data_IF_197580175243
#
_entry.id   IF_197580175243
#
_cell.length_a   1.000
_cell.length_b   1.000
_cell.length_c   1.000
_cell.angle_alpha   90.00
_cell.angle_beta   90.00
_cell.angle_gamma   90.00
#
_symmetry.space_group_name_H-M   'P 1'
#
loop_
_entity.id
_entity.type
_entity.pdbx_description
1 polymer ?
#
# COMPACT_ATOMS: atom_id res chain seq x y z
N UNK A 1 24.19 2.58 2.38
CA UNK A 1 23.45 2.16 1.85
C UNK A 1 21.96 3.15 1.34
N UNK A 2 21.75 3.20 0.37
CA UNK A 2 20.80 4.01 -0.35
C UNK A 2 19.85 3.69 -0.13
N UNK A 3 18.98 4.70 0.67
CA UNK A 3 17.69 4.55 0.82
C UNK A 3 16.92 3.29 -0.40
N UNK A 4 16.16 2.29 -0.12
CA UNK A 4 15.91 1.45 -0.70
C UNK A 4 14.31 1.99 -0.87
N UNK A 5 13.66 2.03 -1.71
CA UNK A 5 12.42 2.66 -2.46
C UNK A 5 11.79 1.78 -1.80
N UNK A 6 11.10 1.89 -1.04
CA UNK A 6 9.81 0.89 0.06
C UNK A 6 8.72 1.26 -1.11
N UNK A 7 8.11 0.36 -1.54
CA UNK A 7 7.04 0.22 -2.81
C UNK A 7 5.75 -0.03 -2.01
N UNK A 8 5.88 -0.14 -0.76
CA UNK A 8 4.70 -0.32 0.06
C UNK A 8 4.01 1.35 0.09
N UNK A 9 5.05 2.32 0.00
CA UNK A 9 4.21 3.67 0.39
C UNK A 9 3.57 4.13 -0.65
N UNK A 10 3.97 3.26 -2.42
CA UNK A 10 2.94 3.73 -3.45
C UNK A 10 1.14 3.34 -2.86
N UNK A 11 0.93 2.35 -2.22
CA UNK A 11 -0.51 2.47 -1.07
C UNK A 11 -0.70 3.08 -0.25
N UNK A 12 0.02 4.36 -0.22
CA UNK A 12 -0.65 5.43 0.81
C UNK A 12 -0.34 6.39 0.04
N UNK A 13 -2.26 6.78 0.12
CA UNK A 13 -2.36 8.51 -0.23
C UNK A 13 -3.16 8.60 0.99
N UNK A 14 -2.78 9.83 1.64
CA UNK A 14 -3.36 10.11 2.79
C UNK A 14 -4.24 11.25 2.23
N UNK A 15 -4.66 11.68 1.06
CA UNK A 15 -5.22 12.63 0.15
C UNK A 15 -6.47 12.17 -0.44
N UNK A 16 -6.53 11.00 -0.63
CA UNK A 16 -7.77 10.03 -1.24
C UNK A 16 -8.79 9.95 -0.80
N UNK A 17 -9.53 10.86 -1.35
CA UNK A 17 -10.94 10.85 -0.82
C UNK A 17 -12.01 9.87 -1.44
N UNK A 18 -12.29 8.53 -0.48
CA UNK A 18 -13.16 7.79 -0.84
C UNK A 18 -14.11 7.82 -1.66
N UNK A 19 -14.64 7.28 -2.67
CA UNK A 19 -16.23 6.81 -3.55
C UNK A 19 -17.27 6.28 -2.92
N UNK A 20 -18.49 6.74 -2.99
CA UNK A 20 -19.32 6.01 -2.35
C UNK A 20 -19.43 4.13 -3.21
N UNK A 21 -18.56 4.09 -4.01
CA UNK A 21 -18.79 2.94 -4.45
C UNK A 21 -17.61 1.95 -4.04
N UNK A 22 -16.79 2.20 -3.20
CA UNK A 22 -15.34 1.82 -2.82
C UNK A 22 -15.49 1.45 -1.06
N UNK A 23 -15.21 0.07 -1.15
CA UNK A 23 -15.21 -0.91 -0.14
C UNK A 23 -13.97 -0.36 0.73
N UNK A 24 -14.73 0.15 2.68
CA UNK A 24 -13.74 0.64 3.10
C UNK A 24 -13.53 -0.35 4.37
N UNK A 25 -12.50 -0.88 4.59
CA UNK A 25 -12.07 -1.91 5.72
C UNK A 25 -11.05 -0.65 6.47
N UNK A 26 -11.70 -0.96 7.99
CA UNK A 26 -10.97 -0.25 9.23
C UNK A 26 -9.93 -1.62 9.83
N UNK A 27 -9.05 -1.29 10.49
CA UNK A 27 -7.69 -2.20 10.58
C UNK A 27 -7.24 -1.62 11.84
N UNK A 28 -6.74 -2.42 13.19
CA UNK A 28 -6.04 -1.68 13.85
C UNK A 28 -4.55 -2.43 13.77
N UNK A 29 -3.80 -1.81 13.73
CA UNK A 29 -2.46 -1.84 13.27
C UNK A 29 -1.51 -1.41 14.28
N UNK A 30 -0.74 -2.29 14.40
CA UNK A 30 0.07 -1.96 15.75
C UNK A 30 1.66 -2.73 14.72
N UNK A 31 2.33 -1.93 14.31
CA UNK A 31 4.02 -1.99 13.94
C UNK A 31 4.52 -2.41 14.57
N UNK A 32 5.26 -3.04 13.95
CA UNK A 32 6.78 -4.17 14.88
C UNK A 32 8.13 -2.95 14.85
N UNK A 33 8.96 -3.20 16.00
CA UNK A 33 9.87 -2.69 15.85
C UNK A 33 10.68 -2.30 15.14
N UNK A 34 11.19 -1.00 14.57
CA UNK A 34 11.44 -0.86 13.44
C UNK A 34 11.05 -0.69 11.96
N UNK A 35 9.89 -0.69 12.56
CA UNK A 35 9.08 -0.24 11.13
C UNK A 35 7.93 1.01 11.30
N UNK A 36 7.26 1.93 10.20
CA UNK A 36 7.13 3.04 10.37
C UNK A 36 5.41 2.56 10.18
N UNK A 37 4.43 3.53 10.80
CA UNK A 37 3.62 3.02 10.66
C UNK A 37 2.46 3.21 9.30
N UNK A 38 3.38 4.25 8.65
CA UNK A 38 2.99 3.96 6.57
C UNK A 38 3.60 2.98 6.10
N UNK A 39 5.08 2.44 6.76
CA UNK A 39 5.13 1.09 5.93
C UNK A 39 4.19 -0.23 5.99
N UNK A 40 3.74 -0.53 7.60
CA UNK A 40 3.15 -1.17 8.14
C UNK A 40 1.48 -0.80 7.42
N UNK A 41 1.02 -0.19 7.42
CA UNK A 41 -0.36 0.50 6.80
C UNK A 41 -0.12 0.16 5.27
N UNK A 42 0.69 0.61 4.63
CA UNK A 42 1.64 0.08 2.85
C UNK A 42 1.18 -1.32 2.88
N UNK A 43 1.91 -1.96 3.69
CA UNK A 43 1.55 -3.52 3.52
C UNK A 43 0.40 -3.80 3.92
N UNK A 44 -0.38 -3.60 4.18
CA UNK A 44 -1.64 -3.91 4.44
C UNK A 44 -2.57 -3.80 3.34
N UNK A 45 -2.19 -2.89 2.74
CA UNK A 45 -2.96 -2.28 2.05
C UNK A 45 -2.52 -2.89 0.63
N UNK A 46 -1.43 -2.63 0.41
CA UNK A 46 -0.99 -3.85 -1.02
C UNK A 46 -1.19 -5.75 -0.92
N UNK A 47 -0.75 -6.40 0.23
CA UNK A 47 -1.22 -7.38 -0.10
C UNK A 47 -3.06 -7.59 0.43
N UNK A 48 -3.53 -6.84 0.79
CA UNK A 48 -5.49 -7.15 0.33
C UNK A 48 -5.46 -6.58 -0.80
N UNK A 49 -4.94 -5.79 -1.65
CA UNK A 49 -5.23 -5.36 -3.27
C UNK A 49 -4.67 -6.37 -4.19
N UNK A 50 -3.35 -5.57 -4.72
CA UNK A 50 -2.97 -6.16 -5.39
C UNK A 50 -1.28 -6.27 -5.77
N UNK A 51 -1.08 -5.40 -4.46
CA UNK A 51 0.62 -5.82 -4.48
C UNK A 51 1.42 -7.15 -3.79
N UNK A 52 2.54 -6.80 -3.82
CA UNK A 52 3.25 -8.06 -3.39
C UNK A 52 4.51 -7.73 -2.65
N UNK A 53 4.97 -9.00 -2.63
CA UNK A 53 6.40 -8.62 -1.21
C UNK A 53 7.60 -8.47 -2.08
N UNK A 54 7.29 -7.75 -3.81
CA UNK A 54 8.82 -7.74 -4.17
C UNK A 54 8.24 -6.37 -5.33
N UNK A 55 9.16 -5.53 -6.12
CA UNK A 55 8.67 -4.80 -7.42
C UNK A 55 8.56 -5.55 -8.69
N UNK A 56 7.26 -5.60 -9.03
CA UNK A 56 6.96 -6.36 -10.55
C UNK A 56 7.13 -5.27 -11.74
N UNK A 57 8.00 -5.35 -12.61
CA UNK A 57 8.71 -4.77 -13.63
C UNK A 57 7.65 -5.24 -14.89
N UNK A 58 6.97 -5.91 -14.73
CA UNK A 58 5.73 -6.26 -15.48
C UNK A 58 4.50 -5.69 -15.61
N UNK A 59 4.02 -4.92 -14.15
CA UNK A 59 2.82 -4.18 -13.67
C UNK A 59 2.01 -2.90 -14.88
N UNK A 60 1.25 -3.28 -14.91
CA UNK A 60 0.30 -2.50 -16.20
C UNK A 60 -0.32 -1.19 -15.88
N UNK A 61 -0.23 -0.28 -16.22
CA UNK A 61 -0.76 1.11 -15.39
C UNK A 61 -2.09 0.91 -15.04
N UNK A 62 -3.19 0.16 -16.17
CA UNK A 62 -4.62 0.08 -15.69
C UNK A 62 -4.83 -0.79 -14.20
N UNK A 63 -3.89 -1.72 -14.04
CA UNK A 63 -3.62 -2.61 -13.13
C UNK A 63 -3.50 -2.04 -11.27
N UNK A 64 -2.41 -0.54 -12.11
CA UNK A 64 -2.25 -0.19 -10.47
C UNK A 64 -3.17 0.74 -10.53
N UNK A 65 -3.98 1.44 -11.14
CA UNK A 65 -4.98 2.01 -10.60
C UNK A 65 -6.02 1.59 -10.22
N UNK A 66 -5.94 0.13 -9.69
CA UNK A 66 -6.88 -0.76 -8.93
C UNK A 66 -6.31 -1.02 -7.60
N UNK A 67 -5.67 -0.27 -6.78
CA UNK A 67 -4.61 -0.66 -6.24
C UNK A 67 -5.31 0.08 -4.92
N UNK A 68 -5.08 -0.52 -3.67
CA UNK A 68 -6.02 0.16 -2.41
C UNK A 68 -5.39 1.42 -2.04
#
# INVERSE_FOLDING_TARGET
>A
MGEAHDWYLDFVDPKYAPADSDLICVFKVEPSEGISMEEAVGRVASESSNGTWTELTTMKPRIRKLSA
#
